data_IF_851227223128
#
_entry.id   IF_851227223128
#
_cell.length_a   1.000
_cell.length_b   1.000
_cell.length_c   1.000
_cell.angle_alpha   90.00
_cell.angle_beta   90.00
_cell.angle_gamma   90.00
#
_symmetry.space_group_name_H-M   'P 1'
#
loop_
_entity.id
_entity.type
_entity.pdbx_description
1 polymer ?
#
# COMPACT_ATOMS: atom_id res chain seq x y z
N UNK A 1 11.56 -38.54 -27.83
CA UNK A 1 11.45 -39.76 -27.99
C UNK A 1 11.92 -40.47 -29.25
N UNK A 2 11.09 -40.07 -30.48
CA UNK A 2 11.46 -40.48 -31.97
C UNK A 2 13.60 -40.43 -32.28
N UNK A 3 13.76 -39.08 -31.62
CA UNK A 3 15.35 -39.11 -31.95
C UNK A 3 16.32 -39.96 -30.96
N UNK A 4 15.81 -40.58 -29.90
CA UNK A 4 16.36 -41.51 -28.92
C UNK A 4 15.89 -43.19 -29.36
N UNK A 5 15.39 -43.47 -30.75
CA UNK A 5 14.48 -44.52 -30.69
C UNK A 5 13.78 -44.99 -30.06
N UNK A 6 12.76 -44.70 -29.21
CA UNK A 6 12.18 -45.12 -28.12
C UNK A 6 10.87 -45.14 -28.98
N UNK A 7 10.20 -46.53 -29.22
CA UNK A 7 8.78 -46.61 -29.57
C UNK A 7 7.61 -46.53 -28.27
N UNK A 8 7.03 -45.43 -28.74
CA UNK A 8 5.28 -45.30 -27.74
C UNK A 8 4.54 -46.43 -28.68
N UNK A 9 3.67 -47.33 -27.74
CA UNK A 9 2.73 -47.68 -28.54
C UNK A 9 1.15 -47.20 -27.85
N UNK A 10 0.17 -46.75 -28.24
CA UNK A 10 -1.29 -46.34 -27.26
C UNK A 10 -2.09 -47.77 -28.06
N UNK A 11 -2.50 -48.34 -27.05
CA UNK A 11 -2.96 -49.69 -26.93
C UNK A 11 -4.70 -50.10 -27.85
N UNK A 12 -4.73 -48.86 -26.71
CA UNK A 12 -6.52 -48.36 -26.97
C UNK A 12 -6.32 -48.10 -28.58
N UNK A 13 -5.67 -47.37 -29.02
CA UNK A 13 -6.11 -46.34 -29.83
C UNK A 13 -5.11 -47.15 -31.46
N UNK A 14 -4.55 -48.33 -31.05
CA UNK A 14 -3.86 -48.94 -31.96
C UNK A 14 -2.78 -48.31 -32.48
N UNK A 15 -2.24 -47.15 -32.05
CA UNK A 15 -1.22 -46.11 -33.15
C UNK A 15 0.34 -46.31 -32.33
N UNK A 16 0.90 -46.25 -33.13
CA UNK A 16 2.77 -46.56 -33.07
C UNK A 16 3.47 -45.23 -33.76
N UNK A 17 4.31 -44.82 -32.10
CA UNK A 17 4.58 -43.10 -32.59
C UNK A 17 5.84 -43.43 -33.45
N UNK A 18 6.55 -44.57 -34.19
CA UNK A 18 7.38 -44.76 -35.05
C UNK A 18 6.57 -45.00 -36.28
N UNK A 19 5.83 -45.23 -36.77
CA UNK A 19 4.75 -44.62 -37.82
C UNK A 19 4.31 -43.37 -38.26
N UNK A 20 4.90 -43.38 -39.92
CA UNK A 20 4.68 -41.96 -40.17
C UNK A 20 2.97 -41.50 -40.27
N UNK A 21 1.96 -42.59 -40.07
CA UNK A 21 0.85 -42.41 -40.27
C UNK A 21 0.32 -42.16 -38.83
N UNK A 22 1.10 -42.92 -37.79
CA UNK A 22 1.29 -42.96 -36.11
C UNK A 22 1.28 -41.43 -35.87
N UNK A 23 2.48 -40.73 -36.16
CA UNK A 23 2.89 -39.27 -36.21
C UNK A 23 1.63 -38.22 -36.45
N UNK A 24 1.05 -38.60 -37.64
CA UNK A 24 0.13 -37.41 -37.90
C UNK A 24 -1.20 -38.07 -37.10
N UNK A 25 -1.76 -38.95 -36.66
CA UNK A 25 -3.05 -39.54 -35.42
C UNK A 25 -2.57 -38.85 -34.37
N UNK A 26 -1.52 -39.08 -33.98
CA UNK A 26 -1.03 -38.24 -32.61
C UNK A 26 -0.88 -36.54 -32.99
N UNK A 27 -0.68 -35.65 -33.59
CA UNK A 27 -1.23 -34.79 -33.76
C UNK A 27 -2.62 -34.55 -33.98
N UNK A 28 -2.97 -35.10 -34.71
CA UNK A 28 -4.71 -34.75 -34.53
C UNK A 28 -5.31 -34.97 -33.49
N UNK A 29 -5.09 -36.18 -32.66
CA UNK A 29 -5.52 -36.22 -31.39
C UNK A 29 -5.10 -35.53 -29.88
N UNK A 30 -3.72 -34.61 -30.49
CA UNK A 30 -3.24 -33.90 -29.57
C UNK A 30 -3.80 -32.39 -29.38
N UNK A 31 -4.44 -32.12 -30.82
CA UNK A 31 -5.53 -30.95 -31.06
C UNK A 31 -6.73 -31.04 -30.83
N UNK A 32 -7.56 -32.15 -30.69
CA UNK A 32 -9.13 -32.64 -30.05
C UNK A 32 -8.77 -32.71 -29.04
N UNK A 33 -7.68 -32.87 -28.18
CA UNK A 33 -7.52 -33.00 -26.46
C UNK A 33 -7.19 -31.38 -26.16
N UNK A 34 -6.47 -30.62 -26.87
CA UNK A 34 -6.41 -29.41 -26.87
C UNK A 34 -7.71 -28.36 -26.89
N UNK A 35 -8.25 -28.90 -28.20
CA UNK A 35 -9.75 -27.57 -28.55
C UNK A 35 -10.51 -28.46 -27.49
N UNK A 36 -11.00 -29.51 -26.74
CA UNK A 36 -12.01 -29.92 -25.80
C UNK A 36 -11.31 -29.77 -24.48
N UNK A 37 -10.16 -29.33 -24.18
CA UNK A 37 -9.78 -28.14 -23.11
C UNK A 37 -10.18 -26.87 -22.95
N UNK A 38 -9.81 -26.43 -23.81
CA UNK A 38 -10.44 -24.81 -24.08
C UNK A 38 -11.36 -24.84 -24.32
N UNK A 39 -12.57 -25.92 -25.00
CA UNK A 39 -14.08 -25.71 -24.69
C UNK A 39 -14.72 -25.96 -23.36
N UNK A 40 -14.33 -26.65 -22.86
CA UNK A 40 -14.59 -27.20 -21.68
C UNK A 40 -14.28 -25.84 -20.42
N UNK A 41 -12.97 -25.10 -20.43
CA UNK A 41 -12.73 -23.65 -20.14
C UNK A 41 -13.47 -22.74 -19.62
N UNK A 42 -13.69 -22.21 -21.73
CA UNK A 42 -14.65 -21.24 -21.84
C UNK A 42 -15.68 -21.81 -21.43
N UNK A 43 -16.69 -23.01 -21.35
CA UNK A 43 -18.23 -22.94 -20.52
C UNK A 43 -17.84 -22.85 -19.39
N UNK A 44 -16.99 -23.62 -18.75
CA UNK A 44 -16.84 -22.89 -17.03
C UNK A 44 -16.99 -21.50 -16.87
N UNK A 45 -15.59 -20.49 -17.44
CA UNK A 45 -15.96 -19.44 -17.80
C UNK A 45 -17.43 -18.24 -17.87
N UNK A 46 -18.21 -18.96 -18.94
CA UNK A 46 -19.35 -18.58 -19.33
C UNK A 46 -20.38 -18.78 -17.81
N UNK A 47 -19.73 -19.54 -17.32
CA UNK A 47 -21.41 -20.68 -16.28
C UNK A 47 -20.60 -19.69 -15.05
N UNK A 48 -19.22 -19.22 -15.25
CA UNK A 48 -18.52 -18.28 -13.69
C UNK A 48 -19.24 -16.74 -13.87
N UNK A 49 -19.14 -16.28 -14.97
CA UNK A 49 -19.85 -15.19 -15.42
C UNK A 49 -21.48 -14.90 -15.11
N UNK A 50 -21.66 -16.29 -15.65
CA UNK A 50 -23.42 -15.96 -15.07
C UNK A 50 -23.64 -15.81 -13.68
N UNK A 51 -22.84 -16.41 -13.06
CA UNK A 51 -22.96 -16.35 -11.86
C UNK A 51 -22.91 -15.13 -11.11
N UNK A 52 -21.58 -14.66 -11.10
CA UNK A 52 -21.26 -13.19 -10.87
C UNK A 52 -22.25 -12.06 -11.19
N UNK A 53 -22.89 -12.16 -12.74
CA UNK A 53 -23.85 -11.19 -12.88
C UNK A 53 -25.05 -11.46 -11.89
N UNK A 54 -25.19 -12.81 -10.96
CA UNK A 54 -26.43 -13.12 -10.34
C UNK A 54 -25.70 -12.52 -8.90
N UNK A 55 -25.03 -11.86 -8.51
CA UNK A 55 -24.04 -11.96 -7.27
C UNK A 55 -24.06 -13.32 -6.05
N UNK A 56 -23.50 -13.99 -7.12
CA UNK A 56 -23.12 -15.30 -6.54
C UNK A 56 -21.74 -15.94 -6.80
N UNK A 57 -21.04 -15.63 -5.68
CA UNK A 57 -19.66 -16.36 -5.69
C UNK A 57 -18.93 -17.45 -6.69
N UNK A 58 -18.25 -18.05 -6.60
CA UNK A 58 -17.74 -18.73 -7.39
C UNK A 58 -17.54 -20.01 -6.57
N UNK A 59 -17.69 -19.89 -4.95
CA UNK A 59 -17.24 -20.75 -3.95
C UNK A 59 -17.08 -19.76 -2.51
N UNK A 60 -17.26 -20.27 -1.47
CA UNK A 60 -17.17 -19.44 -0.33
C UNK A 60 -15.78 -19.47 0.08
N UNK A 61 -15.66 -17.44 0.72
CA UNK A 61 -14.11 -17.65 0.47
C UNK A 61 -14.17 -16.97 1.63
N UNK A 62 -12.40 -17.42 2.56
CA UNK A 62 -12.33 -17.05 4.00
C UNK A 62 -12.07 -15.00 3.70
N UNK A 63 -12.97 -14.35 4.60
CA UNK A 63 -12.31 -12.93 5.27
C UNK A 63 -12.78 -12.74 7.08
N UNK A 64 -11.41 -12.40 7.00
CA UNK A 64 -11.69 -11.73 8.94
C UNK A 64 -12.81 -10.69 8.61
N UNK A 65 -13.41 -11.10 10.00
CA UNK A 65 -14.63 -10.08 10.29
C UNK A 65 -16.18 -10.61 10.05
N UNK A 66 -15.83 -11.76 9.19
CA UNK A 66 -17.26 -12.73 8.61
C UNK A 66 -17.09 -14.03 8.39
N UNK A 67 -18.37 -14.91 8.67
CA UNK A 67 -18.29 -16.65 8.31
C UNK A 67 -19.27 -16.75 7.51
N UNK A 68 -19.38 -17.71 6.92
CA UNK A 68 -20.67 -18.09 5.73
C UNK A 68 -21.73 -18.97 6.81
N UNK A 69 -23.23 -18.72 6.66
CA UNK A 69 -24.14 -18.97 7.33
C UNK A 69 -25.03 -19.38 5.83
N UNK A 70 -24.91 -20.79 5.90
CA UNK A 70 -25.64 -21.05 4.45
C UNK A 70 -24.74 -20.20 3.15
N UNK A 71 -25.30 -20.01 2.38
CA UNK A 71 -24.95 -18.81 1.51
C UNK A 71 -24.99 -17.31 1.53
N UNK A 72 -24.74 -17.12 2.85
CA UNK A 72 -24.75 -15.74 3.32
C UNK A 72 -23.66 -15.81 4.37
N UNK A 73 -23.02 -13.89 3.87
CA UNK A 73 -22.02 -13.75 4.68
C UNK A 73 -22.26 -13.18 6.22
N UNK A 74 -22.06 -13.37 7.59
CA UNK A 74 -22.84 -13.22 8.78
C UNK A 74 -21.50 -11.90 9.42
N UNK A 75 -21.82 -11.38 10.26
CA UNK A 75 -20.68 -10.74 10.72
C UNK A 75 -19.81 -11.44 12.20
N UNK A 76 -19.02 -11.36 11.85
CA UNK A 76 -18.20 -12.51 13.38
C UNK A 76 -17.67 -10.88 14.52
N UNK A 77 -18.31 -10.96 15.41
CA UNK A 77 -18.55 -9.89 16.23
C UNK A 77 -17.11 -9.76 17.16
N UNK A 78 -16.30 -10.58 17.54
CA UNK A 78 -15.41 -10.20 17.63
C UNK A 78 -13.85 -9.67 17.01
N UNK A 79 -14.12 -10.31 15.69
CA UNK A 79 -13.47 -9.93 14.69
C UNK A 79 -14.35 -8.80 13.74
N UNK A 80 -14.89 -8.53 13.72
CA UNK A 80 -15.72 -7.14 13.15
C UNK A 80 -15.15 -6.21 14.15
N UNK A 81 -15.08 -6.15 15.33
CA UNK A 81 -14.41 -5.12 16.27
C UNK A 81 -12.91 -4.60 16.07
N UNK A 82 -12.23 -5.88 15.24
CA UNK A 82 -10.79 -5.80 15.21
C UNK A 82 -10.79 -5.20 13.93
N UNK A 83 -11.60 -5.11 12.90
CA UNK A 83 -11.60 -4.65 11.41
C UNK A 83 -11.71 -3.24 11.47
N UNK A 84 -12.88 -2.62 12.68
CA UNK A 84 -13.17 -1.46 12.66
C UNK A 84 -12.13 -0.78 13.25
N UNK A 85 -11.36 -1.29 14.69
CA UNK A 85 -10.00 -0.71 15.03
C UNK A 85 -8.88 -0.92 13.93
N UNK A 86 -8.34 -1.62 12.68
CA UNK A 86 -7.75 -1.26 12.08
C UNK A 86 -8.02 -0.07 11.06
N UNK A 87 -9.31 0.18 10.75
CA UNK A 87 -9.77 1.69 9.67
C UNK A 87 -9.47 2.48 10.79
N UNK A 88 -9.90 3.00 12.41
CA UNK A 88 -9.80 3.82 13.15
C UNK A 88 -8.18 3.85 13.22
N UNK A 89 -7.53 3.19 13.31
CA UNK A 89 -6.35 3.53 13.24
C UNK A 89 -5.33 4.13 12.02
N UNK A 90 -5.51 3.74 10.92
CA UNK A 90 -5.89 4.34 9.63
C UNK A 90 -5.41 5.88 9.50
N UNK A 91 -7.49 5.73 10.13
CA UNK A 91 -7.25 7.23 9.94
C UNK A 91 -6.94 8.01 10.61
N UNK A 92 -6.76 7.80 12.10
CA UNK A 92 -5.44 8.48 13.02
C UNK A 92 -4.62 8.44 12.42
N UNK A 93 -3.95 8.13 11.17
CA UNK A 93 -2.36 8.50 10.69
C UNK A 93 -1.39 7.46 11.46
N UNK A 94 -1.50 6.50 11.89
CA UNK A 94 -1.05 5.27 12.73
C UNK A 94 -1.15 4.67 11.07
N UNK A 95 0.31 3.75 11.03
CA UNK A 95 0.79 3.03 10.35
C UNK A 95 0.37 1.46 10.25
N UNK A 96 0.65 0.72 9.53
CA UNK A 96 0.07 -0.98 9.34
C UNK A 96 1.11 -1.18 10.17
N UNK A 97 2.79 -0.83 10.53
CA UNK A 97 3.28 -1.57 11.56
C UNK A 97 3.29 -1.53 12.62
N UNK A 98 2.44 -0.38 13.11
CA UNK A 98 2.12 0.28 14.56
C UNK A 98 0.98 -0.47 14.90
N UNK A 99 -0.33 -0.55 14.16
CA UNK A 99 -1.13 -1.55 14.11
C UNK A 99 -0.83 -2.79 14.47
N UNK A 100 -0.20 -3.33 13.62
CA UNK A 100 0.30 -4.96 13.56
C UNK A 100 1.17 -4.75 15.12
N UNK A 101 2.10 -4.52 15.31
CA UNK A 101 2.51 -4.31 16.95
C UNK A 101 1.17 -4.17 17.92
N UNK A 102 -0.05 -3.54 18.05
CA UNK A 102 -0.46 -3.31 18.43
C UNK A 102 -1.55 -4.68 18.69
N UNK A 103 -2.00 -4.93 17.86
CA UNK A 103 -2.77 -6.33 17.36
C UNK A 103 -1.92 -7.91 18.04
N UNK A 104 -0.28 -7.56 17.56
CA UNK A 104 -0.01 -8.68 18.70
C UNK A 104 0.41 -8.15 19.86
N UNK A 105 -0.02 -6.97 20.70
CA UNK A 105 0.28 -6.65 22.09
C UNK A 105 -1.60 -7.17 22.65
N UNK A 106 -2.11 -6.85 22.07
CA UNK A 106 -3.30 -7.79 22.65
C UNK A 106 -4.05 -8.95 22.05
N UNK A 107 -2.99 -9.90 21.98
CA UNK A 107 -2.86 -11.31 21.37
C UNK A 107 -3.85 -11.69 20.52
N UNK A 108 -4.37 -10.68 19.44
CA UNK A 108 -5.24 -10.83 18.31
C UNK A 108 -4.65 -11.76 17.00
N UNK A 109 -5.44 -12.87 16.86
CA UNK A 109 -4.38 -13.69 15.91
C UNK A 109 -5.97 -13.77 14.37
N UNK A 110 -5.26 -13.94 13.34
CA UNK A 110 -5.83 -14.05 11.91
C UNK A 110 -6.85 -15.39 12.00
N UNK A 111 -7.65 -15.63 11.30
CA UNK A 111 -8.13 -16.99 11.09
C UNK A 111 -7.57 -17.99 11.18
N UNK A 112 -6.43 -17.70 10.76
CA UNK A 112 -5.34 -19.12 10.50
C UNK A 112 -4.81 -19.18 11.86
N UNK A 113 -4.91 -18.59 12.73
CA UNK A 113 -4.73 -18.53 14.04
C UNK A 113 -3.01 -17.97 14.16
N UNK A 114 -2.25 -17.02 13.17
CA UNK A 114 -1.12 -16.55 12.96
C UNK A 114 -1.53 -14.86 13.75
N UNK A 115 -0.18 -14.49 13.77
CA UNK A 115 -0.32 -13.09 13.71
C UNK A 115 -0.77 -11.94 12.69
N UNK A 116 -1.34 -10.99 12.78
CA UNK A 116 -1.66 -10.41 11.76
C UNK A 116 -0.34 -9.53 10.75
N UNK A 117 -0.06 -9.70 10.19
CA UNK A 117 1.15 -9.14 9.77
C UNK A 117 0.69 -7.58 8.89
N UNK A 118 1.85 -6.81 8.42
CA UNK A 118 1.46 -5.64 7.61
C UNK A 118 0.43 -5.76 6.71
N UNK A 119 0.91 -6.95 5.93
CA UNK A 119 0.14 -7.14 4.52
C UNK A 119 -0.99 -7.50 4.52
N UNK A 120 -1.63 -8.44 5.71
CA UNK A 120 -2.81 -8.50 6.06
C UNK A 120 -3.76 -7.19 6.28
N UNK A 121 -2.87 -6.78 7.53
CA UNK A 121 -3.87 -5.16 7.52
C UNK A 121 -4.16 -4.24 6.37
N UNK A 122 -3.19 -4.39 5.51
CA UNK A 122 -3.38 -3.79 4.11
C UNK A 122 -4.24 -4.22 3.10
N UNK A 123 -4.42 -5.52 3.18
CA UNK A 123 -5.74 -6.05 2.21
C UNK A 123 -6.45 -5.60 3.07
N UNK A 124 -7.15 -5.64 4.22
CA UNK A 124 -8.18 -5.71 5.06
C UNK A 124 -8.62 -4.18 4.48
N UNK A 125 -8.03 -2.87 4.80
CA UNK A 125 -8.02 -1.38 4.39
C UNK A 125 -8.25 -1.40 2.80
N UNK A 126 -7.83 -2.72 2.06
CA UNK A 126 -8.48 -2.37 0.79
C UNK A 126 -9.68 -3.27 0.37
N UNK A 127 -10.34 -4.03 1.02
CA UNK A 127 -11.41 -5.28 0.62
C UNK A 127 -12.64 -4.14 0.56
N UNK A 128 -12.98 -3.88 -0.43
CA UNK A 128 -14.48 -3.51 -0.52
C UNK A 128 -15.38 -4.33 0.08
N UNK A 129 -15.24 -5.89 0.47
CA UNK A 129 -16.28 -6.69 0.92
C UNK A 129 -16.61 -6.19 2.56
N UNK A 130 -16.19 -5.54 3.37
CA UNK A 130 -16.48 -4.69 4.73
C UNK A 130 -17.36 -3.69 4.38
N UNK A 131 -17.84 -3.55 3.34
CA UNK A 131 -18.83 -2.36 2.89
C UNK A 131 -20.03 -2.91 2.73
N UNK A 132 -20.27 -4.21 2.81
CA UNK A 132 -21.32 -4.82 2.26
C UNK A 132 -22.44 -5.15 0.85
N UNK A 133 -20.43 -4.84 0.19
CA UNK A 133 -20.47 -4.85 -1.36
C UNK A 133 -19.59 -6.09 -1.93
N UNK A 134 -19.89 -6.74 -3.29
CA UNK A 134 -18.99 -7.60 -3.17
C UNK A 134 -18.64 -6.99 -4.67
N UNK A 135 -17.55 -7.40 -5.31
CA UNK A 135 -16.55 -7.06 -6.62
C UNK A 135 -16.11 -8.29 -7.33
N UNK A 136 -16.63 -9.04 -8.16
CA UNK A 136 -16.33 -10.04 -8.78
C UNK A 136 -15.22 -9.72 -10.22
N UNK A 137 -14.72 -11.21 -10.17
CA UNK A 137 -13.65 -10.94 -11.70
C UNK A 137 -12.69 -10.12 -11.49
N UNK A 138 -11.71 -10.23 -10.08
CA UNK A 138 -11.03 -8.80 -9.47
C UNK A 138 -9.67 -9.57 -10.09
N UNK A 139 -9.75 -11.37 -10.77
CA UNK A 139 -9.03 -11.79 -11.00
C UNK A 139 -9.19 -13.01 -12.08
N UNK A 140 -8.39 -13.22 -13.39
CA UNK A 140 -8.62 -14.19 -14.25
C UNK A 140 -7.57 -14.90 -14.76
N UNK A 141 -7.75 -16.61 -15.08
CA UNK A 141 -7.35 -17.11 -15.52
C UNK A 141 -7.05 -17.08 -16.84
N UNK A 142 -5.80 -16.43 -17.44
CA UNK A 142 -5.25 -16.41 -19.06
C UNK A 142 -5.17 -17.24 -19.86
N UNK A 143 -4.67 -18.45 -19.24
CA UNK A 143 -4.52 -19.57 -20.27
C UNK A 143 -4.76 -20.54 -19.56
N UNK A 144 -5.67 -21.56 -20.55
CA UNK A 144 -6.26 -22.56 -19.41
C UNK A 144 -4.89 -23.78 -19.29
N UNK A 145 -4.19 -23.55 -19.79
CA UNK A 145 -2.97 -25.22 -20.14
C UNK A 145 -2.16 -24.62 -18.57
N UNK A 146 -1.78 -23.13 -18.50
CA UNK A 146 -0.46 -22.97 -17.46
C UNK A 146 -1.19 -22.58 -16.23
N UNK A 147 -2.61 -22.67 -16.61
CA UNK A 147 -3.44 -21.77 -15.00
C UNK A 147 -3.09 -20.74 -14.35
N UNK A 148 -2.08 -20.16 -14.68
CA UNK A 148 -2.13 -18.72 -13.85
C UNK A 148 -2.82 -17.54 -13.99
N UNK A 149 -3.14 -17.19 -13.01
CA UNK A 149 -4.06 -16.48 -12.56
C UNK A 149 -3.46 -14.66 -12.89
N UNK A 150 -4.13 -13.75 -13.50
CA UNK A 150 -4.24 -12.69 -13.75
C UNK A 150 -5.10 -11.39 -13.45
N UNK A 151 -4.70 -10.75 -12.56
CA UNK A 151 -5.40 -9.62 -11.51
C UNK A 151 -5.96 -8.88 -13.00
N UNK A 152 -7.32 -8.70 -12.51
CA UNK A 152 -8.25 -7.91 -13.74
C UNK A 152 -7.87 -6.32 -14.00
N UNK A 153 -7.08 -5.51 -14.52
CA UNK A 153 -7.17 -4.11 -14.65
C UNK A 153 -8.32 -3.38 -15.46
N UNK A 154 -9.36 -3.89 -16.01
CA UNK A 154 -9.98 -3.55 -17.17
C UNK A 154 -10.07 -4.37 -18.22
N UNK A 155 -9.29 -5.57 -18.70
CA UNK A 155 -9.14 -6.57 -19.69
C UNK A 155 -10.53 -7.06 -19.61
N UNK A 156 -11.07 -7.83 -18.75
CA UNK A 156 -12.65 -8.61 -18.34
C UNK A 156 -13.53 -7.68 -17.74
N UNK A 157 -14.75 -7.57 -17.88
CA UNK A 157 -15.91 -6.77 -16.65
C UNK A 157 -15.95 -7.55 -15.58
N UNK A 158 -15.89 -6.41 -15.10
CA UNK A 158 -15.59 -6.69 -13.18
C UNK A 158 -17.40 -6.53 -13.02
N UNK A 159 -18.03 -6.91 -11.93
CA UNK A 159 -19.80 -6.96 -11.99
C UNK A 159 -19.02 -6.91 -10.16
N UNK A 160 -20.11 -5.65 -10.38
CA UNK A 160 -20.24 -5.28 -8.90
C UNK A 160 -21.92 -5.24 -8.45
N UNK A 161 -21.36 -5.69 -7.05
CA UNK A 161 -23.18 -6.29 -6.57
C UNK A 161 -23.17 -5.76 -4.89
N UNK A 162 -24.37 -5.30 -5.12
CA UNK A 162 -24.54 -4.05 -3.67
C UNK A 162 -25.07 -4.77 -2.76
N UNK A 163 -25.26 -4.22 -1.06
CA UNK A 163 -25.82 -4.93 -0.42
C UNK A 163 -25.98 -6.14 0.08
N UNK A 164 -25.07 -6.86 -0.47
CA UNK A 164 -24.88 -8.85 -0.10
C UNK A 164 -25.12 -9.32 1.29
N UNK A 165 -24.66 -8.44 2.07
CA UNK A 165 -24.32 -8.64 3.08
C UNK A 165 -24.34 -7.24 3.93
N UNK A 166 -24.32 -7.71 5.46
CA UNK A 166 -24.10 -6.65 6.42
C UNK A 166 -22.92 -6.12 6.70
N UNK A 167 -22.74 -4.20 6.32
CA UNK A 167 -21.58 -3.77 6.21
C UNK A 167 -21.07 -3.91 7.81
N UNK A 168 -19.37 -4.45 7.86
CA UNK A 168 -18.90 -3.58 8.86
C UNK A 168 -18.19 -2.46 8.99
N UNK A 169 -17.97 -1.41 7.84
CA UNK A 169 -17.31 -0.52 7.58
C UNK A 169 -18.33 0.29 6.90
N UNK A 170 -18.82 1.43 7.13
CA UNK A 170 -19.66 2.46 6.08
C UNK A 170 -18.83 2.44 5.08
N UNK A 171 -19.46 2.78 3.79
CA UNK A 171 -18.54 3.14 2.25
C UNK A 171 -18.23 4.68 2.71
N UNK A 172 -18.85 5.27 3.35
CA UNK A 172 -17.60 6.70 3.50
C UNK A 172 -16.62 6.81 4.54
N UNK A 173 -16.66 5.61 5.26
CA UNK A 173 -15.78 5.51 5.82
C UNK A 173 -14.53 4.54 5.17
N UNK A 174 -14.82 4.15 4.00
CA UNK A 174 -13.91 2.67 3.36
C UNK A 174 -13.58 4.39 2.34
N UNK A 175 -14.36 4.88 2.10
CA UNK A 175 -13.73 5.97 0.91
C UNK A 175 -13.02 6.68 1.27
N UNK A 176 -13.12 7.80 2.43
CA UNK A 176 -11.94 8.28 3.41
C UNK A 176 -10.85 7.25 3.28
N UNK A 177 -10.62 6.49 3.76
CA UNK A 177 -9.34 5.10 3.41
C UNK A 177 -8.87 5.16 2.04
N UNK A 178 -9.76 5.23 1.26
CA UNK A 178 -8.91 4.86 -0.17
C UNK A 178 -8.22 6.33 -0.44
N UNK A 179 -9.01 7.53 -0.11
CA UNK A 179 -8.96 8.73 -0.50
C UNK A 179 -7.41 9.24 0.63
N UNK A 180 -7.16 8.56 1.35
CA UNK A 180 -6.29 9.00 2.75
C UNK A 180 -5.20 7.89 1.88
N UNK A 181 -5.04 6.50 1.38
CA UNK A 181 -4.38 5.85 0.51
C UNK A 181 -3.58 6.52 -0.57
N UNK A 182 -4.37 7.28 -1.24
CA UNK A 182 -4.08 7.63 -3.04
C UNK A 182 -3.31 8.93 -2.58
N UNK A 183 -3.87 10.15 -1.65
CA UNK A 183 -2.95 11.16 -0.72
C UNK A 183 -1.52 10.61 -0.71
N UNK A 184 -1.47 9.53 0.36
CA UNK A 184 -0.22 8.75 0.64
C UNK A 184 0.44 8.76 -0.73
N UNK A 185 -0.05 8.12 -1.38
CA UNK A 185 0.83 7.36 -2.67
C UNK A 185 1.41 8.67 -3.35
N UNK A 186 0.48 9.76 -3.31
CA UNK A 186 1.07 11.04 -4.33
C UNK A 186 2.16 11.70 -3.22
N UNK A 187 2.18 11.43 -1.87
CA UNK A 187 3.47 12.01 -1.47
C UNK A 187 4.83 11.07 -1.32
N UNK A 188 4.68 9.65 -1.85
CA UNK A 188 6.00 9.48 -2.55
C UNK A 188 6.00 8.36 -1.33
N UNK A 189 7.20 7.14 -2.28
CA UNK A 189 7.39 5.76 -1.72
C UNK A 189 7.61 5.91 0.21
N UNK A 190 8.10 7.05 1.00
CA UNK A 190 7.81 7.49 2.10
C UNK A 190 6.58 7.19 3.04
N UNK A 191 5.35 7.84 2.26
CA UNK A 191 3.81 7.90 2.72
C UNK A 191 3.51 6.63 3.70
N UNK A 192 3.92 5.40 3.43
CA UNK A 192 3.41 4.52 4.09
C UNK A 192 4.48 3.81 5.26
N UNK A 193 5.46 4.72 5.53
CA UNK A 193 6.67 3.78 6.80
C UNK A 193 5.91 4.60 7.91
N UNK A 194 5.12 5.86 8.35
CA UNK A 194 5.14 5.97 9.75
C UNK A 194 3.23 7.22 10.06
N UNK A 195 3.62 7.32 11.08
CA UNK A 195 2.62 8.41 11.78
C UNK A 195 3.44 9.78 11.42
N UNK A 196 4.58 9.70 11.06
CA UNK A 196 5.95 10.98 10.48
C UNK A 196 5.58 11.90 9.00
N UNK A 197 4.43 10.72 8.75
CA UNK A 197 4.02 11.66 7.06
C UNK A 197 3.51 12.78 7.48
N UNK A 198 4.48 14.14 7.05
CA UNK A 198 3.57 15.42 6.63
C UNK A 198 3.94 15.98 5.55
N UNK A 199 3.66 17.39 5.36
CA UNK A 199 3.89 17.83 4.23
C UNK A 199 4.89 18.37 3.63
N UNK A 200 5.84 18.21 4.41
CA UNK A 200 7.49 18.00 4.45
C UNK A 200 8.00 17.11 3.67
N UNK A 201 7.36 15.95 3.93
CA UNK A 201 8.49 14.58 3.49
C UNK A 201 8.45 14.43 2.36
N UNK A 202 10.06 13.96 2.16
CA UNK A 202 10.35 13.92 0.72
C UNK A 202 10.66 15.15 -0.22
N UNK A 203 9.93 16.63 0.49
CA UNK A 203 10.12 17.75 -0.17
C UNK A 203 11.20 18.52 0.62
N UNK A 204 11.96 18.26 1.53
CA UNK A 204 13.21 18.65 1.63
C UNK A 204 14.64 18.09 1.53
N UNK A 205 15.51 18.80 0.79
CA UNK A 205 16.61 18.01 0.30
C UNK A 205 17.67 18.94 0.47
N UNK A 206 18.66 18.39 1.26
CA UNK A 206 20.02 18.67 1.64
C UNK A 206 21.26 19.32 0.23
N UNK A 207 21.52 20.27 0.21
CA UNK A 207 22.06 20.86 -0.76
C UNK A 207 23.89 20.43 -0.51
N UNK A 208 24.33 19.71 0.70
CA UNK A 208 25.57 19.54 0.62
C UNK A 208 25.62 18.34 -0.17
N UNK A 209 24.82 17.22 0.67
CA UNK A 209 24.86 15.72 0.11
C UNK A 209 23.64 14.99 -0.76
N UNK A 210 22.57 15.93 -1.47
CA UNK A 210 21.49 15.50 -1.82
C UNK A 210 20.55 15.07 -1.29
N UNK A 211 20.96 14.23 -0.05
CA UNK A 211 19.40 13.20 0.67
C UNK A 211 19.03 14.12 0.92
N UNK A 212 17.71 13.93 1.38
CA UNK A 212 16.32 14.07 1.82
C UNK A 212 16.18 14.31 3.46
N UNK A 213 15.94 14.88 4.30
CA UNK A 213 15.43 15.14 5.39
C UNK A 213 14.56 14.15 5.71
N UNK A 214 14.71 13.89 7.22
CA UNK A 214 14.17 12.65 7.60
C UNK A 214 13.39 13.19 9.16
N UNK A 215 12.33 13.07 9.03
CA UNK A 215 11.44 13.26 10.43
C UNK A 215 11.56 12.38 11.35
N UNK A 216 12.62 13.05 12.83
CA UNK A 216 12.84 12.54 13.73
C UNK A 216 12.04 13.33 15.09
N UNK A 217 11.25 11.98 15.95
CA UNK A 217 11.21 12.71 17.48
C UNK A 217 12.32 12.34 18.41
N UNK A 218 12.17 13.19 19.12
CA UNK A 218 13.20 13.59 20.22
C UNK A 218 12.80 13.70 21.65
N UNK A 219 12.76 13.24 22.66
CA UNK A 219 12.83 13.64 24.00
C UNK A 219 13.45 14.83 24.43
N UNK A 220 13.11 16.05 24.93
CA UNK A 220 13.34 16.53 25.72
C UNK A 220 14.99 16.24 26.79
N UNK A 221 15.83 16.73 26.76
CA UNK A 221 16.94 16.65 27.80
C UNK A 221 16.54 17.43 29.68
N UNK A 222 15.67 18.03 29.55
CA UNK A 222 15.33 18.87 30.67
C UNK A 222 14.04 17.93 31.20
N UNK A 223 13.25 18.13 30.21
CA UNK A 223 11.72 17.36 30.35
C UNK A 223 11.60 16.41 30.03
N UNK A 224 11.67 14.94 29.90
CA UNK A 224 11.74 13.62 29.70
C UNK A 224 10.00 13.93 28.67
N UNK A 225 9.20 14.48 29.37
CA UNK A 225 7.79 14.32 28.61
C UNK A 225 7.51 15.52 27.81
N UNK A 226 8.43 16.23 27.47
CA UNK A 226 8.61 17.17 26.60
C UNK A 226 9.29 16.56 25.33
N UNK A 227 7.97 16.14 23.98
CA UNK A 227 8.48 15.18 22.87
C UNK A 227 9.04 16.68 21.81
N UNK A 228 9.87 16.69 21.10
CA UNK A 228 10.00 17.66 19.87
C UNK A 228 10.42 17.05 18.86
N UNK A 229 10.23 17.44 17.71
CA UNK A 229 10.16 16.65 16.38
C UNK A 229 11.02 17.94 15.46
N UNK A 230 11.92 16.86 14.91
CA UNK A 230 13.16 18.06 14.45
C UNK A 230 12.93 17.19 12.89
N UNK A 231 13.39 17.32 11.56
CA UNK A 231 14.34 17.20 10.48
C UNK A 231 15.92 16.95 10.56
N UNK A 232 16.38 16.32 10.32
CA UNK A 232 17.38 15.61 9.85
C UNK A 232 17.77 14.94 8.61
N UNK A 233 19.03 15.60 7.88
CA UNK A 233 19.54 15.27 6.56
C UNK A 233 19.81 13.48 7.01
N UNK A 234 19.02 12.71 6.31
CA UNK A 234 19.42 11.20 6.02
C UNK A 234 20.75 10.19 5.92
N UNK A 235 21.81 11.36 5.29
CA UNK A 235 23.15 10.94 5.40
C UNK A 235 23.93 11.71 6.96
N UNK A 236 23.77 12.57 7.31
CA UNK A 236 23.71 12.62 8.74
C UNK A 236 22.93 12.10 10.04
N UNK A 237 22.15 11.23 9.96
CA UNK A 237 20.92 10.26 10.89
C UNK A 237 21.91 8.97 10.41
N UNK A 238 22.47 8.68 9.51
CA UNK A 238 23.40 7.36 9.55
C UNK A 238 24.64 7.59 9.30
N UNK A 239 25.12 8.36 9.19
CA UNK A 239 26.93 8.46 9.02
C UNK A 239 27.68 9.72 9.76
N UNK A 240 26.65 10.28 10.64
CA UNK A 240 27.01 11.30 11.99
C UNK A 240 27.45 12.64 11.05
N UNK A 241 27.79 13.76 11.83
CA UNK A 241 27.89 15.12 11.20
C UNK A 241 29.25 15.00 10.13
N UNK A 242 30.78 14.13 10.45
CA UNK A 242 31.24 13.99 9.70
C UNK A 242 31.18 14.22 8.18
N UNK A 243 30.03 13.19 7.63
CA UNK A 243 29.50 13.03 6.12
C UNK A 243 28.51 14.13 5.73
N UNK A 244 28.16 14.96 6.61
CA UNK A 244 26.97 15.98 6.58
C UNK A 244 27.34 17.41 7.55
N UNK A 245 27.60 18.41 7.50
CA UNK A 245 27.55 19.66 7.74
C UNK A 245 26.17 20.50 8.10
N UNK A 246 24.99 19.95 7.63
CA UNK A 246 24.02 20.84 7.50
C UNK A 246 23.50 20.29 8.84
N UNK A 247 22.95 21.67 9.30
CA UNK A 247 22.16 21.24 10.70
C UNK A 247 20.39 20.88 11.24
N UNK A 248 20.41 19.92 12.10
CA UNK A 248 19.02 19.56 12.20
C UNK A 248 18.70 21.11 12.60
N UNK A 249 16.61 20.44 12.02
CA UNK A 249 16.18 21.88 11.72
C UNK A 249 14.43 21.40 12.73
N UNK A 250 14.55 22.00 13.61
CA UNK A 250 13.13 22.10 14.70
C UNK A 250 11.93 21.89 13.25
N UNK A 251 10.35 21.20 13.41
CA UNK A 251 9.55 21.42 12.97
C UNK A 251 9.01 22.63 12.80
N UNK A 252 8.73 23.04 14.38
CA UNK A 252 8.32 24.72 14.27
C UNK A 252 8.76 26.04 14.11
N UNK A 253 10.48 25.63 13.58
CA UNK A 253 11.04 26.40 13.03
C UNK A 253 10.95 26.45 11.55
N UNK A 254 10.59 25.39 10.96
CA UNK A 254 10.28 24.93 9.53
C UNK A 254 8.89 25.71 9.40
N UNK A 255 7.99 25.36 9.98
CA UNK A 255 6.83 25.69 9.90
C UNK A 255 6.47 27.30 9.60
N UNK A 256 7.58 27.96 10.72
CA UNK A 256 7.41 29.42 10.72
C UNK A 256 8.48 29.86 9.89
N UNK A 257 9.09 29.48 9.09
CA UNK A 257 10.19 29.83 7.76
C UNK A 257 8.92 29.80 6.73
N UNK A 258 8.20 28.51 6.70
CA UNK A 258 7.05 28.01 5.51
C UNK A 258 6.21 29.36 5.52
N UNK A 259 5.38 29.87 6.53
CA UNK A 259 4.49 31.13 7.21
C UNK A 259 5.17 32.40 6.46
N UNK A 260 6.67 32.84 6.71
CA UNK A 260 7.10 34.09 6.93
C UNK A 260 7.33 33.70 4.69
N UNK A 261 7.91 32.83 4.16
CA UNK A 261 7.63 32.77 2.60
C UNK A 261 6.32 32.98 2.12
N UNK A 262 5.46 32.76 2.47
CA UNK A 262 4.21 31.97 2.26
C UNK A 262 3.29 33.47 2.50
N UNK A 263 3.90 34.25 3.42
CA UNK A 263 3.39 35.51 3.44
C UNK A 263 1.88 35.54 4.46
N UNK A 264 1.65 34.07 5.24
CA UNK A 264 1.07 33.87 6.43
C UNK A 264 1.40 34.29 7.68
N UNK A 265 -0.17 34.61 8.56
CA UNK A 265 -0.04 34.66 9.68
C UNK A 265 0.16 33.43 10.35
N UNK A 266 0.02 32.24 10.02
CA UNK A 266 -0.34 30.91 11.02
C UNK A 266 0.38 29.73 9.03
N UNK A 267 1.12 28.70 9.60
CA UNK A 267 1.50 28.17 8.44
C UNK A 267 0.14 26.93 8.03
N UNK A 268 -0.20 26.68 7.00
CA UNK A 268 -1.05 26.32 6.64
C UNK A 268 -0.72 25.27 5.49
N UNK A 269 -0.69 23.55 5.64
CA UNK A 269 -0.21 22.79 4.81
C UNK A 269 -1.22 22.48 3.53
N UNK A 270 -2.49 23.08 3.51
CA UNK A 270 -2.99 22.87 1.89
C UNK A 270 -1.91 23.73 1.12
N UNK A 271 -2.24 25.44 1.61
CA UNK A 271 -1.37 26.47 0.72
C UNK A 271 0.07 25.82 0.59
N UNK A 272 1.00 25.48 1.52
CA UNK A 272 2.60 24.93 1.21
C UNK A 272 2.54 23.73 0.16
N UNK A 273 1.50 22.83 0.06
CA UNK A 273 1.58 21.84 -0.74
C UNK A 273 1.07 22.30 -2.07
N UNK A 274 0.12 22.94 -2.32
CA UNK A 274 -0.18 24.25 -3.35
C UNK A 274 0.77 24.62 -4.01
N UNK A 275 1.35 25.66 -3.54
CA UNK A 275 2.38 26.53 -3.90
C UNK A 275 3.78 25.55 -3.77
N UNK A 276 4.65 25.30 -3.04
CA UNK A 276 5.79 24.55 -2.72
C UNK A 276 6.24 23.77 -3.44
N UNK A 277 6.95 23.36 -4.43
CA UNK A 277 7.91 22.42 -5.05
C UNK A 277 8.46 21.03 -4.26
N UNK A 278 9.79 22.24 -3.53
CA UNK A 278 10.69 21.60 -2.88
C UNK A 278 11.15 22.76 -2.15
N UNK A 279 11.96 22.40 -0.70
CA UNK A 279 12.87 23.25 0.02
C UNK A 279 14.20 22.37 0.01
N UNK A 280 14.69 23.45 -0.49
CA UNK A 280 16.74 23.18 -0.21
C UNK A 280 17.10 23.66 0.85
N UNK A 281 18.16 22.65 1.26
CA UNK A 281 19.52 23.38 2.78
C UNK A 281 20.47 23.13 2.12
N UNK A 282 20.99 24.68 1.10
CA UNK A 282 22.03 24.64 0.68
C UNK A 282 23.09 24.76 2.06
N UNK A 283 23.30 25.22 2.92
CA UNK A 283 23.60 25.60 3.64
C UNK A 283 23.15 25.68 5.52
N UNK A 284 24.12 25.80 6.73
CA UNK A 284 23.47 25.39 7.86
C UNK A 284 22.49 27.06 7.60
N UNK A 285 21.41 27.25 8.44
CA UNK A 285 20.83 28.12 8.71
C UNK A 285 20.20 28.83 7.41
N UNK A 286 20.53 28.01 6.11
CA UNK A 286 19.84 28.27 5.04
C UNK A 286 19.12 27.63 4.34
N UNK A 287 17.59 28.32 3.69
CA UNK A 287 16.53 27.34 3.15
C UNK A 287 16.54 28.08 1.82
N UNK A 288 15.72 26.99 0.72
CA UNK A 288 15.45 28.07 -0.67
C UNK A 288 14.46 27.31 -0.81
N UNK A 289 13.38 28.10 -1.33
CA UNK A 289 12.50 27.41 -1.36
C UNK A 289 12.03 27.75 -2.66
N UNK A 290 11.70 26.36 -3.68
CA UNK A 290 11.43 26.17 -5.12
C UNK A 290 9.88 26.35 -5.19
N UNK A 291 9.46 27.23 -5.66
CA UNK A 291 7.90 27.39 -6.01
C UNK A 291 7.86 26.13 -7.26
N UNK A 292 6.34 26.15 -7.44
CA UNK A 292 5.98 25.44 -8.75
C UNK A 292 5.55 26.06 -10.01
N UNK A 293 5.12 27.32 -9.75
CA UNK A 293 5.43 28.50 -10.84
C UNK A 293 6.85 28.89 -11.32
N UNK A 294 7.71 28.20 -10.40
CA UNK A 294 9.55 28.32 -10.78
C UNK A 294 10.12 29.00 -10.29
N UNK A 295 9.78 30.52 -9.48
CA UNK A 295 10.25 30.89 -9.06
C UNK A 295 10.94 30.60 -7.47
N UNK A 296 11.92 31.44 -6.86
CA UNK A 296 12.98 30.92 -6.03
C UNK A 296 13.06 31.74 -5.27
N UNK A 297 12.41 31.44 -3.55
CA UNK A 297 12.68 32.43 -2.48
C UNK A 297 13.68 32.01 -1.43
N UNK A 298 14.83 32.44 -1.07
CA UNK A 298 16.10 32.20 -0.18
C UNK A 298 15.67 33.18 1.32
N UNK A 299 15.55 31.94 2.38
CA UNK A 299 15.30 31.84 3.50
C UNK A 299 15.99 31.84 4.43
N UNK A 300 16.36 32.77 5.61
CA UNK A 300 17.86 32.25 6.46
C UNK A 300 16.80 32.39 8.03
N UNK A 301 17.52 31.17 8.61
CA UNK A 301 16.75 31.12 9.83
C UNK A 301 17.87 30.89 10.76
N UNK A 302 17.40 31.51 12.36
CA UNK A 302 17.92 31.23 13.56
C UNK A 302 17.84 29.87 13.98
N UNK A 303 18.29 28.57 15.14
CA UNK A 303 18.08 28.15 15.66
C UNK A 303 18.15 28.44 17.31
N UNK A 304 16.92 28.74 17.82
CA UNK A 304 16.73 29.21 19.00
C UNK A 304 17.42 28.24 20.26
N UNK A 305 17.57 26.69 19.32
CA UNK A 305 17.98 25.73 20.32
C UNK A 305 18.67 25.54 21.42
N UNK A 306 20.01 26.49 20.64
CA UNK A 306 21.03 26.99 21.94
C UNK A 306 21.18 27.86 22.80
N UNK A 307 20.55 28.96 22.44
CA UNK A 307 20.69 29.68 23.25
C UNK A 307 19.88 30.04 24.52
N UNK A 308 18.82 29.27 24.86
CA UNK A 308 18.13 28.61 26.04
C UNK A 308 19.25 27.90 27.35
N UNK A 309 19.98 27.24 26.49
CA UNK A 309 21.30 26.33 27.38
C UNK A 309 22.19 26.89 28.10
N UNK A 310 22.73 28.37 27.31
CA UNK A 310 23.99 29.55 27.73
C UNK A 310 23.48 30.66 28.75
N UNK A 311 22.79 30.26 30.02
CA UNK A 311 22.66 31.18 31.13
C UNK A 311 24.22 31.86 31.11
N UNK A 312 24.65 32.94 31.31
CA UNK A 312 25.70 33.74 31.73
C UNK A 312 26.37 33.05 33.63
N UNK A 313 25.54 32.35 33.57
CA UNK A 313 26.17 32.03 35.08
C UNK A 313 27.00 30.45 35.22
N UNK A 314 28.07 30.89 34.63
CA UNK A 314 29.02 29.43 35.43
C UNK A 314 30.29 30.41 35.40
#
# INVERSE_FOLDING_TARGET
MKDIGVEVRFEKEHINSMDGDGELMLTILASFAQEESRSISENVKWGTRKRFEQGIPNGKFQIYGYRWDGDYLVIEPEEAKIVKFIYDNFLNGLSAETTEKQLEAMGVKSYKGQHFGNTSIRQILGNITYTGNLLFQKEYVADPISKKSKINRGELPQYWVENTHEAIIPMEVYQAVQAEKARRRELGAFANWSINTSCFTSKIKCGCCGKSYQRSNRKGRKDPNANYTIWICGTRRKSGNAHCRNKDIPEAMLKQSCAAVLSLDEFDESIFSEQIERIEIPAPNEMLFYFKDGHTVPHHWESTLRKDCWTDER
#
